data_IF_227370069166
#
_entry.id   IF_227370069166
#
_cell.length_a   1.000
_cell.length_b   1.000
_cell.length_c   1.000
_cell.angle_alpha   90.00
_cell.angle_beta   90.00
_cell.angle_gamma   90.00
#
_symmetry.space_group_name_H-M   'P 1'
#
loop_
_entity.id
_entity.type
_entity.pdbx_description
1 polymer ?
#
# COMPACT_ATOMS: atom_id res chain seq x y z
N UNK A 1 7.42 0.41 -17.04
CA UNK A 1 6.64 0.54 -16.05
C UNK A 1 7.44 0.27 -14.84
N UNK A 2 7.29 2.02 -14.44
CA UNK A 2 7.82 2.40 -12.85
C UNK A 2 7.28 2.35 -12.09
N UNK A 3 8.01 2.19 -10.53
CA UNK A 3 7.43 2.43 -9.26
C UNK A 3 7.52 3.90 -9.02
N UNK A 4 6.81 4.21 -7.97
CA UNK A 4 6.44 5.63 -7.46
C UNK A 4 6.92 5.62 -5.58
N UNK A 5 8.13 6.02 -4.82
CA UNK A 5 7.75 6.43 -3.62
C UNK A 5 7.46 7.58 -3.01
N UNK A 6 6.76 7.08 -1.95
CA UNK A 6 5.83 8.55 -1.27
C UNK A 6 6.65 8.28 0.53
N UNK A 7 7.28 9.23 0.65
CA UNK A 7 7.94 9.45 2.09
C UNK A 7 6.47 9.82 2.70
N UNK A 8 6.11 9.61 3.90
CA UNK A 8 5.32 9.89 4.99
C UNK A 8 6.57 10.34 6.19
N UNK A 9 6.19 11.08 6.78
CA UNK A 9 6.81 11.83 8.23
C UNK A 9 6.80 11.26 9.20
N UNK A 10 7.90 11.44 10.13
CA UNK A 10 7.88 10.63 11.19
C UNK A 10 6.54 11.24 12.03
N UNK A 11 6.52 10.31 13.20
CA UNK A 11 5.03 10.30 14.07
C UNK A 11 5.46 10.26 15.52
N UNK A 12 4.98 10.39 16.84
CA UNK A 12 5.52 10.74 18.21
C UNK A 12 5.55 8.85 18.37
N UNK A 13 5.07 7.67 17.37
CA UNK A 13 5.59 6.36 17.61
C UNK A 13 6.39 5.41 16.80
N UNK A 14 6.45 6.25 15.49
CA UNK A 14 7.21 5.55 14.16
C UNK A 14 8.07 6.58 14.26
N UNK A 15 9.17 6.00 13.09
CA UNK A 15 10.12 6.51 12.24
C UNK A 15 9.46 6.74 10.58
N UNK A 16 10.08 7.33 10.08
CA UNK A 16 9.14 8.25 8.61
C UNK A 16 9.19 6.94 7.84
N UNK A 17 8.24 6.57 7.01
CA UNK A 17 7.07 5.81 5.91
C UNK A 17 7.72 5.96 4.96
N UNK A 18 8.62 4.68 3.97
CA UNK A 18 8.39 4.64 2.48
C UNK A 18 7.77 4.21 1.74
N UNK A 19 6.79 4.22 1.29
CA UNK A 19 5.55 3.99 0.54
C UNK A 19 5.81 3.23 -1.06
N UNK A 20 6.32 2.24 -1.34
CA UNK A 20 6.76 2.22 -2.99
C UNK A 20 5.20 1.65 -3.61
N UNK A 21 4.96 2.23 -4.75
CA UNK A 21 3.76 1.92 -5.32
C UNK A 21 4.25 2.22 -6.91
N UNK A 22 3.81 0.61 -7.03
CA UNK A 22 3.85 -0.22 -8.39
C UNK A 22 2.88 0.64 -9.68
N UNK A 23 3.13 0.55 -11.24
CA UNK A 23 2.24 1.41 -11.59
C UNK A 23 0.67 0.92 -11.96
N UNK A 24 0.59 -0.37 -11.48
CA UNK A 24 -1.18 -0.67 -11.56
C UNK A 24 -1.65 -0.85 -10.35
N UNK A 25 -1.13 0.13 -9.03
CA UNK A 25 -1.20 0.59 -7.86
C UNK A 25 -0.85 -0.75 -6.62
N UNK A 26 -0.90 -1.80 -7.05
CA UNK A 26 0.05 -2.87 -5.60
C UNK A 26 0.96 -1.52 -4.90
N UNK A 27 1.12 -1.96 -3.76
CA UNK A 27 2.03 -0.91 -2.82
C UNK A 27 2.25 -1.84 -1.58
N UNK A 28 3.61 -1.40 -1.43
CA UNK A 28 4.19 -1.80 0.34
C UNK A 28 4.47 -0.53 0.72
N UNK A 29 4.82 -0.46 2.35
CA UNK A 29 5.08 0.69 3.04
C UNK A 29 6.14 -0.42 3.99
N UNK A 30 7.54 0.23 4.30
CA UNK A 30 8.49 -0.36 4.73
C UNK A 30 8.72 1.11 5.49
N UNK A 31 9.02 0.70 7.01
CA UNK A 31 9.78 1.91 7.77
C UNK A 31 11.40 2.17 7.26
N UNK A 32 11.74 3.72 7.12
CA UNK A 32 12.84 3.64 6.75
C UNK A 32 13.31 4.62 8.07
N UNK A 33 14.71 4.50 8.66
CA UNK A 33 15.57 5.06 9.93
C UNK A 33 15.42 6.63 10.15
N UNK A 34 15.12 7.09 8.79
CA UNK A 34 15.47 8.82 8.49
C UNK A 34 15.32 9.21 7.22
N UNK A 35 14.59 10.34 7.00
CA UNK A 35 14.60 10.99 5.66
C UNK A 35 15.86 10.88 4.69
N UNK A 36 16.92 11.08 5.25
CA UNK A 36 17.85 11.00 4.34
C UNK A 36 18.17 9.70 3.50
N UNK A 37 17.66 8.43 4.18
CA UNK A 37 17.88 6.88 4.10
C UNK A 37 17.10 6.84 2.70
N UNK A 38 15.52 7.00 3.57
CA UNK A 38 14.36 7.69 2.11
C UNK A 38 14.89 8.13 0.83
N UNK A 39 15.88 9.42 0.91
CA UNK A 39 16.00 10.06 -0.42
C UNK A 39 17.15 8.89 -0.80
N UNK A 40 18.57 8.15 -0.27
CA UNK A 40 19.36 7.87 -0.84
C UNK A 40 18.97 6.69 -1.44
N UNK A 41 17.94 5.92 -1.08
CA UNK A 41 17.22 4.42 -1.27
C UNK A 41 16.55 5.03 -2.94
N UNK A 42 15.68 6.04 -3.02
CA UNK A 42 15.26 6.42 -3.89
C UNK A 42 15.83 6.82 -5.09
N UNK A 43 17.08 7.67 -5.05
CA UNK A 43 18.59 7.45 -5.62
C UNK A 43 19.00 6.26 -6.11
N UNK A 44 19.02 5.58 -5.73
CA UNK A 44 20.04 4.06 -5.51
C UNK A 44 19.09 2.94 -6.51
N UNK A 45 17.88 3.46 -6.66
CA UNK A 45 16.43 2.70 -7.26
C UNK A 45 16.43 3.28 -8.66
N UNK A 46 16.60 4.47 -8.45
CA UNK A 46 16.12 5.63 -10.12
C UNK A 46 14.80 5.73 -10.04
N UNK A 47 13.96 5.84 -8.86
CA UNK A 47 12.53 5.88 -8.74
C UNK A 47 12.60 7.46 -7.91
N UNK A 48 11.41 8.12 -8.49
CA UNK A 48 10.78 9.20 -8.15
C UNK A 48 10.22 9.67 -6.76
N UNK A 49 10.86 9.76 -5.69
CA UNK A 49 10.65 10.46 -4.59
C UNK A 49 9.29 11.47 -4.37
N UNK A 50 8.09 11.48 -3.70
CA UNK A 50 7.70 11.99 -3.17
C UNK A 50 7.07 12.66 -1.80
N UNK A 51 7.08 14.10 -1.37
CA UNK A 51 6.73 14.08 -0.03
C UNK A 51 4.78 13.88 -0.22
N UNK A 52 4.31 12.54 0.58
CA UNK A 52 3.35 12.24 0.78
C UNK A 52 2.11 12.92 1.65
N UNK A 53 2.45 14.26 2.47
CA UNK A 53 2.05 15.37 3.25
C UNK A 53 1.61 16.21 1.92
N UNK A 54 2.12 16.64 0.59
CA UNK A 54 2.37 17.38 0.08
C UNK A 54 1.31 16.57 -1.41
N UNK A 55 1.66 15.58 -1.56
CA UNK A 55 0.95 15.08 -3.20
C UNK A 55 0.16 14.18 -2.56
N UNK A 56 -0.28 13.83 -1.36
CA UNK A 56 -1.13 12.52 -0.90
C UNK A 56 -0.76 11.38 -1.61
N UNK A 57 -1.45 10.33 -1.72
CA UNK A 57 -1.70 8.95 -2.53
C UNK A 57 -2.13 9.00 -3.56
N UNK A 58 -1.17 8.07 -4.66
CA UNK A 58 -1.99 8.27 -5.93
C UNK A 58 -3.16 7.32 -5.96
N UNK A 59 -4.09 7.53 -7.18
CA UNK A 59 -5.42 7.11 -6.99
C UNK A 59 -5.36 5.57 -7.37
N UNK A 60 -4.64 5.25 -8.01
CA UNK A 60 -3.84 3.36 -8.68
C UNK A 60 -4.39 2.96 -7.20
N UNK A 61 -3.30 3.46 -6.44
CA UNK A 61 -3.29 2.65 -4.71
C UNK A 61 -4.54 2.18 -4.15
N UNK A 62 -5.44 3.50 -4.07
CA UNK A 62 -6.85 3.48 -3.73
C UNK A 62 -7.92 2.64 -4.71
N UNK A 63 -8.11 2.31 -5.87
CA UNK A 63 -8.76 1.33 -6.59
C UNK A 63 -8.06 0.38 -6.74
N UNK A 64 -6.83 0.09 -6.66
CA UNK A 64 -6.13 -1.64 -6.30
C UNK A 64 -6.53 -2.21 -4.85
N UNK A 65 -6.87 -1.31 -3.57
CA UNK A 65 -7.59 -1.55 -2.62
C UNK A 65 -8.77 -1.71 -2.63
N UNK A 66 -9.29 -1.07 -3.41
CA UNK A 66 -10.93 -1.08 -3.83
C UNK A 66 -11.14 -2.58 -4.31
N UNK A 67 -10.45 -3.04 -5.42
CA UNK A 67 -10.66 -3.93 -5.84
C UNK A 67 -10.11 -5.47 -5.10
N UNK A 68 -9.28 -5.10 -4.65
CA UNK A 68 -8.88 -6.14 -3.20
C UNK A 68 -9.49 -6.22 -2.22
N UNK A 69 -10.31 -5.04 -1.45
CA UNK A 69 -11.13 -5.71 -0.42
C UNK A 69 -12.67 -6.07 -1.39
N UNK A 70 -13.05 -5.73 -2.26
CA UNK A 70 -14.48 -6.19 -2.84
C UNK A 70 -13.94 -7.76 -3.15
N UNK A 71 -12.63 -8.39 -3.33
CA UNK A 71 -12.96 -9.71 -3.91
C UNK A 71 -12.32 -10.08 -2.18
N UNK A 72 -12.13 -9.87 -1.50
CA UNK A 72 -11.82 -10.30 -0.47
C UNK A 72 -14.11 -10.60 0.28
N UNK A 73 -14.47 -9.76 0.24
CA UNK A 73 -16.30 -9.45 0.49
C UNK A 73 -16.39 -10.73 0.19
N UNK A 74 -16.77 -10.52 -1.13
CA UNK A 74 -17.17 -11.56 -1.95
C UNK A 74 -16.89 -13.11 -1.95
N UNK A 75 -15.61 -13.70 -1.23
CA UNK A 75 -15.34 -14.65 -0.98
C UNK A 75 -15.46 -14.90 0.21
N UNK A 76 -15.06 -13.70 1.14
CA UNK A 76 -15.76 -14.18 2.44
C UNK A 76 -17.15 -14.92 2.48
N UNK A 77 -17.99 -13.78 1.78
CA UNK A 77 -19.52 -13.46 1.55
C UNK A 77 -20.03 -15.94 1.03
N UNK A 78 -18.94 -15.98 -0.06
CA UNK A 78 -19.34 -17.23 -0.39
C UNK A 78 -18.56 -18.49 0.55
N UNK A 79 -17.93 -18.02 1.37
CA UNK A 79 -17.43 -19.28 2.51
C UNK A 79 -18.45 -19.64 3.12
N UNK A 80 -19.28 -18.30 3.71
CA UNK A 80 -19.53 -18.35 4.87
C UNK A 80 -21.06 -19.18 4.68
N UNK A 81 -21.82 -18.89 2.73
CA UNK A 81 -22.78 -19.47 2.76
C UNK A 81 -22.51 -20.62 2.43
N UNK A 82 -21.90 -21.44 1.59
CA UNK A 82 -21.31 -23.16 2.07
C UNK A 82 -21.11 -23.25 3.35
N UNK A 83 -20.58 -22.91 4.30
CA UNK A 83 -20.35 -23.73 5.56
C UNK A 83 -22.21 -23.46 6.01
N UNK A 84 -23.06 -22.55 6.29
CA UNK A 84 -24.22 -23.14 6.49
C UNK A 84 -24.60 -23.81 5.85
N UNK A 85 -25.04 -24.32 4.60
CA UNK A 85 -25.41 -24.86 4.06
C UNK A 85 -24.48 -26.72 3.80
N UNK A 86 -23.56 -26.52 4.47
CA UNK A 86 -23.12 -27.77 5.06
C UNK A 86 -23.08 -28.32 6.86
N UNK A 87 -23.88 -27.12 7.48
CA UNK A 87 -24.13 -27.35 8.50
C UNK A 87 -25.78 -27.67 9.31
N UNK A 88 -26.04 -27.55 8.08
CA UNK A 88 -28.06 -28.21 7.92
C UNK A 88 -28.01 -29.45 7.46
N UNK A 89 -27.05 -30.21 7.60
CA UNK A 89 -27.29 -32.11 7.72
C UNK A 89 -26.56 -32.71 8.59
#
# INVERSE_FOLDING_TARGET
MGIEAYLEPETLVSVPGLLLVAFDGEWTRRPVGDVATARKLADELEIPLYDAMETGYPDRMRLFEEVRISRERKERARRLREQMRGNDH
#
